data_IF_320815449860
#
_entry.id   IF_320815449860
#
_cell.length_a   1.000
_cell.length_b   1.000
_cell.length_c   1.000
_cell.angle_alpha   90.00
_cell.angle_beta   90.00
_cell.angle_gamma   90.00
#
_symmetry.space_group_name_H-M   'P 1'
#
loop_
_entity.id
_entity.type
_entity.pdbx_description
1 polymer ?
#
# COMPACT_ATOMS: atom_id res chain seq x y z
N UNK A 1 9.91 -1.47 34.33
CA UNK A 1 9.56 -1.78 32.93
C UNK A 1 10.06 -2.10 32.42
N UNK A 2 11.15 -2.03 31.73
CA UNK A 2 11.47 -2.38 30.01
C UNK A 2 10.81 -3.17 29.48
N UNK A 3 9.61 -3.00 29.46
CA UNK A 3 9.14 -3.10 28.21
C UNK A 3 9.48 -3.34 26.80
N UNK A 4 10.01 -5.10 26.34
CA UNK A 4 10.88 -5.06 25.59
C UNK A 4 9.78 -4.96 24.00
N UNK A 5 10.06 -4.51 22.94
CA UNK A 5 9.04 -3.63 22.20
C UNK A 5 9.44 -5.27 21.01
N UNK A 6 8.31 -5.37 20.30
CA UNK A 6 8.60 -6.10 18.89
C UNK A 6 7.62 -5.85 17.67
N UNK A 7 9.14 -5.54 16.92
CA UNK A 7 8.60 -5.24 15.41
C UNK A 7 8.00 -5.93 14.83
N UNK A 8 7.10 -6.08 13.64
CA UNK A 8 5.99 -6.68 13.28
C UNK A 8 6.10 -6.41 11.78
N UNK A 9 6.29 -7.07 10.97
CA UNK A 9 6.65 -5.85 9.23
C UNK A 9 5.63 -7.28 8.45
N UNK A 10 5.14 -6.12 7.70
CA UNK A 10 4.29 -6.61 6.60
C UNK A 10 3.57 -7.36 6.51
N UNK A 11 2.48 -6.99 7.79
CA UNK A 11 1.49 -7.83 8.58
C UNK A 11 0.01 -7.82 8.01
N UNK A 12 -0.34 -8.93 7.49
CA UNK A 12 -1.82 -8.37 6.67
C UNK A 12 -3.13 -8.55 8.05
N UNK A 13 -3.78 -7.83 7.78
CA UNK A 13 -5.30 -7.35 8.75
C UNK A 13 -5.90 -8.40 8.44
N UNK A 14 -6.24 -9.25 9.14
CA UNK A 14 -7.09 -10.42 9.05
C UNK A 14 -8.78 -10.20 9.86
N UNK A 15 -8.61 -9.45 10.53
CA UNK A 15 -10.02 -8.67 10.96
C UNK A 15 -9.14 -7.38 11.92
N UNK A 16 -10.68 -6.37 11.93
CA UNK A 16 -10.13 -5.45 12.54
C UNK A 16 -11.69 -5.25 13.15
N UNK A 17 -11.55 -5.15 14.77
CA UNK A 17 -12.62 -4.99 15.48
C UNK A 17 -12.70 -3.54 16.11
N UNK A 18 -13.47 -2.59 16.26
CA UNK A 18 -13.29 -1.44 17.14
C UNK A 18 -14.69 -0.97 17.83
N UNK A 19 -14.34 -0.69 19.18
CA UNK A 19 -15.67 -0.68 20.09
C UNK A 19 -15.80 0.84 19.99
N UNK A 20 -14.70 2.12 19.55
CA UNK A 20 -15.32 3.38 19.36
C UNK A 20 -13.94 3.23 18.58
N UNK A 21 -13.57 5.07 18.48
CA UNK A 21 -12.49 5.64 17.77
C UNK A 21 -10.80 5.50 18.71
N UNK A 22 -11.00 4.66 19.28
CA UNK A 22 -9.30 4.99 20.15
C UNK A 22 -9.00 3.20 21.27
N UNK A 23 -10.49 2.37 21.07
CA UNK A 23 -10.28 1.12 21.46
C UNK A 23 -10.60 0.02 20.78
N UNK A 24 -10.04 -1.14 20.60
CA UNK A 24 -10.26 -2.18 19.72
C UNK A 24 -9.37 -3.53 19.97
N UNK A 25 -9.33 -4.37 18.94
CA UNK A 25 -8.27 -5.25 18.18
C UNK A 25 -8.27 -5.79 16.72
N UNK A 26 -7.09 -5.69 16.46
CA UNK A 26 -6.74 -6.44 15.02
C UNK A 26 -6.35 -7.48 15.24
N UNK A 27 -6.48 -8.75 14.44
CA UNK A 27 -5.95 -10.27 14.08
C UNK A 27 -5.12 -10.12 12.82
N UNK A 28 -3.67 -10.07 13.07
CA UNK A 28 -2.71 -9.82 12.11
C UNK A 28 -2.38 -11.29 11.79
N UNK A 29 -2.12 -11.43 10.48
CA UNK A 29 -1.16 -12.84 9.90
C UNK A 29 0.08 -12.19 9.91
N UNK A 30 1.36 -12.81 9.44
CA UNK A 30 2.28 -12.59 9.12
C UNK A 30 3.08 -13.94 9.26
N UNK A 31 3.59 -14.23 7.56
CA UNK A 31 4.12 -15.72 7.33
C UNK A 31 3.34 -16.67 7.96
N UNK A 32 1.63 -16.87 7.65
CA UNK A 32 1.13 -17.84 8.52
C UNK A 32 0.75 -17.69 9.85
N UNK A 33 1.57 -17.15 10.22
CA UNK A 33 1.24 -16.79 11.77
C UNK A 33 0.42 -16.15 12.52
N UNK A 34 -1.06 -16.03 13.11
CA UNK A 34 -2.00 -15.42 13.50
C UNK A 34 -0.98 -14.81 15.18
N UNK A 35 -1.60 -13.20 15.16
CA UNK A 35 -1.15 -12.75 16.48
C UNK A 35 -2.79 -11.35 16.57
N UNK A 36 -2.85 -11.17 17.63
CA UNK A 36 -4.02 -10.15 18.14
C UNK A 36 -3.19 -9.55 18.62
N UNK A 37 -3.27 -7.82 18.04
CA UNK A 37 -2.86 -6.46 18.68
C UNK A 37 -4.11 -5.77 19.30
N UNK A 38 -3.43 -5.41 20.58
CA UNK A 38 -4.51 -4.77 21.55
C UNK A 38 -4.73 -3.38 20.91
N UNK A 39 -5.36 -2.64 20.97
CA UNK A 39 -5.35 -1.28 20.48
C UNK A 39 -6.36 -0.21 21.54
N UNK A 40 -5.12 0.42 21.87
CA UNK A 40 -5.82 1.45 23.33
C UNK A 40 -5.65 2.89 22.69
N UNK A 41 -6.07 3.70 23.45
CA UNK A 41 -5.20 5.31 24.29
C UNK A 41 -4.00 5.41 23.57
N UNK A 42 -2.89 4.69 24.01
CA UNK A 42 -1.66 4.15 23.92
C UNK A 42 -0.95 3.94 22.51
N UNK A 43 -2.13 3.61 21.77
CA UNK A 43 -1.90 3.08 20.70
C UNK A 43 -1.70 4.22 19.13
N UNK A 44 -0.67 4.73 18.59
CA UNK A 44 -0.71 5.71 17.67
C UNK A 44 -1.35 4.40 16.28
N UNK A 45 -1.99 5.36 15.37
CA UNK A 45 -2.08 4.75 13.98
C UNK A 45 -1.76 5.80 12.86
N UNK A 46 -1.18 5.62 12.19
CA UNK A 46 -0.29 6.47 11.33
C UNK A 46 -0.55 5.51 9.75
N UNK A 47 -0.32 6.70 8.94
CA UNK A 47 0.41 6.27 7.07
C UNK A 47 1.68 5.56 7.11
N UNK A 48 2.75 5.86 5.94
CA UNK A 48 3.79 5.92 5.53
C UNK A 48 4.55 7.19 5.62
N UNK A 49 3.76 7.91 5.69
CA UNK A 49 3.77 9.38 5.43
C UNK A 49 4.12 10.06 6.79
N UNK A 50 3.15 9.51 7.64
CA UNK A 50 3.53 9.54 9.58
C UNK A 50 2.23 10.67 9.57
N UNK A 51 1.08 10.36 8.78
CA UNK A 51 -0.02 11.27 9.17
C UNK A 51 -0.69 10.63 10.07
N UNK A 52 -1.30 11.16 11.14
CA UNK A 52 -2.27 10.57 11.89
C UNK A 52 -3.38 9.80 11.51
N UNK A 53 -3.98 8.82 11.59
CA UNK A 53 -5.29 8.08 10.99
C UNK A 53 -5.75 7.23 12.04
N UNK A 54 -7.27 7.66 11.78
CA UNK A 54 -8.60 6.67 12.57
C UNK A 54 -8.30 5.86 12.31
N UNK A 55 -9.03 4.71 13.29
CA UNK A 55 -8.99 3.63 13.71
C UNK A 55 -9.76 2.55 12.61
N UNK A 56 -10.83 3.39 12.02
CA UNK A 56 -11.52 3.11 10.42
C UNK A 56 -10.84 3.26 9.56
N UNK A 57 -9.45 3.39 9.69
CA UNK A 57 -8.48 3.43 8.44
C UNK A 57 -7.96 1.90 7.83
N UNK A 58 -7.94 1.34 9.77
CA UNK A 58 -7.14 -0.35 9.15
C UNK A 58 -8.69 -1.17 9.15
N UNK A 59 -8.17 -1.41 7.96
CA UNK A 59 -9.32 -2.48 7.33
C UNK A 59 -9.32 -4.54 7.00
N UNK A 60 -9.86 -5.16 6.96
CA UNK A 60 -9.21 -6.86 6.79
C UNK A 60 -8.71 -6.24 5.13
N UNK A 61 -7.51 -6.94 5.24
CA UNK A 61 -6.47 -6.68 3.64
C UNK A 61 -5.74 -5.82 4.02
N UNK A 62 -5.71 -4.73 5.22
CA UNK A 62 -4.64 -3.84 5.21
C UNK A 62 -3.48 -4.47 5.53
N UNK A 63 -1.97 -4.40 5.12
CA UNK A 63 -1.15 -4.48 4.78
C UNK A 63 -0.37 -3.02 6.11
N UNK A 64 0.35 -3.35 7.30
CA UNK A 64 0.83 -2.92 8.44
C UNK A 64 2.11 -3.61 9.18
N UNK A 65 2.76 -2.26 9.24
CA UNK A 65 3.63 -2.90 9.94
C UNK A 65 3.56 -2.31 11.94
N UNK A 66 3.75 -2.56 12.37
CA UNK A 66 3.40 -2.46 14.16
C UNK A 66 4.82 -2.42 14.88
N UNK A 67 4.61 -1.84 16.07
CA UNK A 67 5.82 -2.17 17.29
C UNK A 67 4.11 -2.48 18.46
N UNK A 68 4.67 -3.61 19.10
CA UNK A 68 3.87 -3.62 20.00
C UNK A 68 4.59 -4.44 21.53
N UNK A 69 4.07 -5.11 22.06
CA UNK A 69 4.21 -5.61 23.24
C UNK A 69 5.39 -6.79 23.17
N UNK A 70 6.16 -7.46 23.68
CA UNK A 70 7.01 -8.55 23.60
C UNK A 70 6.14 -8.80 24.44
N UNK A 71 5.88 -8.69 25.86
CA UNK A 71 4.74 -9.56 26.89
C UNK A 71 3.20 -9.82 26.31
N UNK A 72 3.24 -11.09 25.71
CA UNK A 72 1.78 -11.60 25.30
C UNK A 72 1.18 -12.67 26.13
N UNK A 73 0.09 -13.21 25.52
CA UNK A 73 -0.86 -13.97 26.14
C UNK A 73 -0.59 -15.42 25.76
N UNK A 74 -0.57 -16.33 26.56
CA UNK A 74 -0.75 -17.79 25.88
C UNK A 74 -1.79 -18.51 25.40
N UNK A 75 -2.58 -17.60 25.08
CA UNK A 75 -4.17 -17.63 24.27
C UNK A 75 -4.01 -17.81 22.99
N UNK A 76 -5.26 -18.58 22.13
CA UNK A 76 -4.53 -18.57 20.53
C UNK A 76 -5.66 -17.94 19.55
N UNK A 77 -5.71 -16.87 19.21
CA UNK A 77 -3.78 -16.87 18.73
C UNK A 77 -3.63 -16.00 20.21
N UNK A 78 -2.21 -15.78 19.93
CA UNK A 78 -1.54 -14.74 20.92
C UNK A 78 -1.80 -13.31 20.79
N UNK A 79 -1.45 -12.80 22.00
CA UNK A 79 -2.09 -11.54 22.05
C UNK A 79 -1.44 -10.53 22.96
N UNK A 80 -1.07 -9.42 22.21
CA UNK A 80 -0.16 -8.34 22.91
C UNK A 80 -0.71 -7.22 23.07
N UNK A 81 -0.09 -5.84 23.32
CA UNK A 81 -0.53 -4.55 23.28
C UNK A 81 0.20 -4.01 22.02
N UNK A 82 -0.62 -2.93 21.17
CA UNK A 82 -0.02 -2.50 20.16
C UNK A 82 0.54 -1.19 20.89
N UNK A 83 1.31 -0.48 20.40
CA UNK A 83 1.76 0.94 20.38
C UNK A 83 2.06 1.64 19.19
N UNK A 84 2.29 1.46 18.32
CA UNK A 84 2.38 1.47 16.74
C UNK A 84 1.64 0.43 15.64
N UNK A 85 0.82 1.76 15.45
CA UNK A 85 0.23 0.66 13.90
C UNK A 85 0.78 1.92 12.85
N UNK A 86 1.52 1.24 11.73
CA UNK A 86 1.76 2.03 10.34
C UNK A 86 0.95 1.38 9.63
N UNK A 87 -0.16 1.86 8.75
CA UNK A 87 -1.10 1.49 7.61
C UNK A 87 -0.41 2.04 6.27
N UNK A 88 0.22 0.46 5.33
CA UNK A 88 0.77 0.79 4.30
C UNK A 88 -0.60 1.31 3.46
N UNK A 89 0.30 1.82 2.19
CA UNK A 89 -0.57 2.27 1.35
C UNK A 89 -0.70 1.07 0.45
N UNK A 90 -2.03 0.63 0.00
CA UNK A 90 -2.30 -0.55 -1.20
C UNK A 90 -1.65 0.05 -1.91
N UNK A 91 -0.56 -0.55 -3.66
CA UNK A 91 0.05 0.24 -4.54
C UNK A 91 -0.29 -1.41 -5.00
N UNK A 92 -1.33 -1.47 -6.17
CA UNK A 92 -1.77 -2.15 -7.24
C UNK A 92 -0.53 -2.46 -8.18
N UNK A 93 -0.93 -3.20 -8.47
CA UNK A 93 0.30 -3.29 -9.71
C UNK A 93 -0.64 -4.05 -11.09
N UNK A 94 -0.47 -3.75 -12.50
CA UNK A 94 -1.26 -3.72 -13.29
C UNK A 94 0.31 -3.57 -14.23
N UNK A 95 -0.35 -4.93 -15.15
CA UNK A 95 1.31 -5.02 -16.39
C UNK A 95 -0.75 -5.29 -17.43
N UNK A 96 0.15 -3.99 -18.38
CA UNK A 96 -0.46 -4.05 -19.69
C UNK A 96 0.27 -3.37 -20.90
N UNK A 97 -0.16 -3.35 -22.01
CA UNK A 97 0.75 -2.24 -22.87
C UNK A 97 0.10 -0.93 -22.76
N UNK A 98 1.54 -0.02 -23.07
CA UNK A 98 0.91 1.33 -23.50
C UNK A 98 0.34 1.34 -24.59
N UNK A 99 -0.49 1.99 -24.52
CA UNK A 99 -1.73 2.27 -25.91
C UNK A 99 -1.01 4.17 -26.77
N UNK A 100 -0.64 4.76 -25.76
CA UNK A 100 -0.57 6.40 -26.23
C UNK A 100 0.68 6.67 -24.89
N UNK A 101 1.68 7.69 -25.38
CA UNK A 101 2.59 8.45 -24.34
C UNK A 101 2.23 10.02 -24.76
N UNK A 102 1.72 10.89 -23.59
CA UNK A 102 1.42 11.87 -23.89
C UNK A 102 2.27 12.54 -22.71
N UNK A 103 3.81 12.96 -23.26
CA UNK A 103 4.76 13.65 -22.80
C UNK A 103 4.58 15.05 -22.56
N UNK A 104 3.95 16.12 -22.96
CA UNK A 104 3.31 16.85 -22.68
C UNK A 104 2.51 17.28 -21.41
N UNK A 105 1.58 16.51 -20.99
CA UNK A 105 1.10 16.21 -19.67
C UNK A 105 1.24 14.81 -18.42
N UNK A 106 2.27 14.09 -19.13
CA UNK A 106 2.94 13.48 -18.31
C UNK A 106 2.00 12.12 -17.75
N UNK A 107 1.06 11.72 -19.08
CA UNK A 107 0.28 10.74 -19.01
C UNK A 107 0.54 9.66 -19.93
N UNK A 108 0.34 8.56 -19.24
CA UNK A 108 0.39 7.34 -20.23
C UNK A 108 -0.90 6.64 -19.74
N UNK A 109 -1.16 6.18 -21.12
CA UNK A 109 -2.47 5.42 -21.75
C UNK A 109 -2.02 4.58 -21.87
N UNK A 110 -2.71 3.21 -21.08
CA UNK A 110 -3.19 2.11 -21.46
C UNK A 110 -4.41 1.67 -22.07
N UNK A 111 -4.72 0.38 -22.38
CA UNK A 111 -5.51 -0.32 -23.02
C UNK A 111 -6.26 0.66 -24.11
N UNK A 112 -7.89 0.31 -24.46
CA UNK A 112 -8.51 1.08 -25.58
C UNK A 112 -10.01 1.00 -25.03
N UNK A 113 -10.26 1.64 -26.00
CA UNK A 113 -11.62 2.56 -25.84
C UNK A 113 -12.63 2.26 -24.41
N UNK A 114 -13.55 1.66 -23.86
CA UNK A 114 -13.62 2.11 -22.75
C UNK A 114 -13.13 1.35 -21.42
N UNK A 115 -11.76 0.81 -21.81
CA UNK A 115 -11.19 0.04 -20.83
C UNK A 115 -9.85 0.45 -20.98
N UNK A 116 -9.99 2.26 -21.33
CA UNK A 116 -8.51 2.77 -21.72
C UNK A 116 -8.57 3.39 -19.81
N UNK A 117 -7.27 3.22 -18.97
CA UNK A 117 -6.65 3.58 -17.91
C UNK A 117 -5.60 4.88 -18.35
N UNK A 118 -5.47 6.12 -17.62
CA UNK A 118 -4.20 6.82 -17.34
C UNK A 118 -3.64 6.76 -16.32
N UNK A 119 -2.22 6.82 -16.31
CA UNK A 119 -1.36 6.54 -15.19
C UNK A 119 -1.16 7.91 -15.29
N UNK A 120 -0.89 8.92 -14.56
CA UNK A 120 -0.43 10.10 -13.75
C UNK A 120 1.07 10.03 -14.06
N UNK A 121 2.15 10.26 -14.49
CA UNK A 121 3.77 10.18 -14.03
C UNK A 121 3.73 11.37 -13.43
N UNK A 122 4.72 11.34 -12.05
CA UNK A 122 5.10 12.40 -11.51
C UNK A 122 6.47 12.45 -11.26
N UNK A 123 7.24 13.49 -10.80
CA UNK A 123 8.60 13.43 -10.70
C UNK A 123 9.39 12.74 -9.77
N UNK A 124 8.39 11.95 -8.71
CA UNK A 124 8.31 10.64 -7.75
C UNK A 124 8.17 9.56 -8.27
N UNK A 125 7.93 9.39 -9.86
CA UNK A 125 7.59 8.25 -10.22
C UNK A 125 8.74 7.73 -10.79
N UNK A 126 9.64 6.34 -10.42
CA UNK A 126 10.28 5.43 -10.98
C UNK A 126 9.94 4.68 -12.49
N UNK A 127 11.03 4.92 -13.26
CA UNK A 127 10.82 4.17 -14.72
C UNK A 127 11.82 3.78 -14.79
N UNK A 128 11.80 2.39 -14.85
CA UNK A 128 12.71 1.25 -15.67
C UNK A 128 12.83 0.60 -17.04
N UNK A 129 14.07 0.16 -17.61
CA UNK A 129 14.01 -0.08 -18.78
C UNK A 129 13.56 -1.60 -18.66
N UNK A 130 13.80 -2.52 -19.73
CA UNK A 130 13.83 -3.94 -19.36
C UNK A 130 15.27 -4.48 -18.81
N UNK A 131 16.08 -3.63 -18.86
CA UNK A 131 17.34 -3.61 -18.05
C UNK A 131 17.11 -3.46 -16.71
N UNK A 132 16.34 -2.91 -15.80
CA UNK A 132 16.24 -2.60 -14.77
C UNK A 132 16.98 -0.98 -14.80
N UNK A 133 17.36 -0.01 -16.11
CA UNK A 133 17.94 1.11 -15.42
C UNK A 133 16.93 1.71 -15.50
N UNK A 134 17.21 3.00 -14.22
CA UNK A 134 16.42 4.19 -14.72
C UNK A 134 16.19 4.93 -16.26
N UNK A 135 15.34 5.34 -16.48
CA UNK A 135 15.03 6.06 -17.85
C UNK A 135 14.07 7.24 -17.74
N UNK A 136 14.24 8.20 -18.57
CA UNK A 136 13.16 8.97 -18.61
C UNK A 136 11.89 8.69 -18.75
N UNK A 137 10.68 9.31 -18.75
CA UNK A 137 9.40 8.80 -18.80
C UNK A 137 8.98 9.18 -20.77
N UNK A 138 10.35 10.01 -20.95
CA UNK A 138 9.86 10.29 -23.26
C UNK A 138 10.51 8.96 -23.61
N UNK A 139 11.38 8.27 -22.74
CA UNK A 139 11.44 6.91 -23.64
C UNK A 139 10.88 5.87 -23.52
N UNK A 140 9.53 6.15 -23.08
CA UNK A 140 8.08 4.99 -23.02
C UNK A 140 8.21 5.18 -24.32
N UNK A 141 7.75 3.45 -24.74
CA UNK A 141 6.73 3.85 -26.35
C UNK A 141 5.71 3.04 -26.38
N UNK A 142 5.12 3.15 -27.13
CA UNK A 142 3.56 2.34 -27.78
C UNK A 142 3.87 1.23 -27.99
N UNK A 143 3.04 0.41 -27.49
CA UNK A 143 3.48 -1.08 -27.10
C UNK A 143 4.03 -2.04 -26.69
N UNK A 144 5.29 -0.81 -25.87
CA UNK A 144 6.19 -1.77 -24.76
C UNK A 144 4.99 -2.18 -23.89
N UNK A 145 4.87 -3.68 -23.25
CA UNK A 145 4.60 -4.05 -22.17
C UNK A 145 5.61 -3.39 -20.69
N UNK A 146 4.17 -2.84 -19.47
CA UNK A 146 4.76 -2.83 -18.76
C UNK A 146 4.25 -3.40 -17.31
N UNK A 147 4.46 -3.20 -16.48
CA UNK A 147 4.53 -3.69 -14.88
C UNK A 147 4.27 -2.04 -14.31
N UNK A 148 3.02 -1.62 -13.79
CA UNK A 148 2.70 -0.50 -13.22
C UNK A 148 2.40 -0.50 -11.55
N UNK A 149 2.92 0.31 -11.22
CA UNK A 149 2.58 0.27 -9.23
C UNK A 149 1.88 1.93 -9.18
N UNK A 150 0.78 2.01 -8.69
CA UNK A 150 -0.16 3.10 -9.02
C UNK A 150 -0.91 2.91 -7.33
N UNK A 151 -1.55 4.09 -7.09
CA UNK A 151 -2.18 4.28 -6.24
C UNK A 151 -3.78 3.48 -6.44
N UNK A 152 -4.16 3.21 -4.74
CA UNK A 152 -5.22 2.37 -4.96
C UNK A 152 -6.60 3.32 -5.16
N UNK A 153 -6.66 4.48 -5.20
CA UNK A 153 -7.60 5.60 -6.14
C UNK A 153 -7.35 6.17 -7.90
N UNK A 154 -8.95 6.70 -7.81
CA UNK A 154 -8.59 6.91 -9.21
C UNK A 154 -9.87 8.03 -9.06
N UNK A 155 -9.17 9.02 -10.26
CA UNK A 155 -10.21 10.36 -10.74
C UNK A 155 -11.51 9.86 -10.81
N UNK A 156 -12.92 10.59 -10.34
CA UNK A 156 -13.98 10.31 -11.55
C UNK A 156 -13.85 10.92 -12.58
N UNK A 157 -13.31 10.33 -13.34
CA UNK A 157 -13.30 10.89 -14.67
C UNK A 157 -13.15 9.34 -15.59
N UNK A 158 -13.55 9.76 -17.29
CA UNK A 158 -13.87 9.36 -18.09
C UNK A 158 -12.54 9.59 -19.28
N UNK A 159 -11.49 8.49 -19.51
CA UNK A 159 -11.11 7.78 -18.53
C UNK A 159 -10.39 8.23 -17.42
N UNK A 160 -10.72 6.62 -16.42
CA UNK A 160 -10.00 7.18 -14.98
C UNK A 160 -8.90 6.72 -14.98
N UNK A 161 -8.59 8.14 -14.15
CA UNK A 161 -6.93 8.51 -13.85
C UNK A 161 -6.36 8.04 -12.25
N UNK A 162 -5.07 7.38 -12.57
CA UNK A 162 -4.07 7.13 -10.97
C UNK A 162 -2.78 7.36 -11.20
N UNK A 163 -2.50 8.14 -9.61
CA UNK A 163 -1.05 8.04 -9.77
C UNK A 163 -0.22 6.96 -10.00
N UNK A 164 1.34 7.13 -10.98
CA UNK A 164 2.18 5.88 -10.61
C UNK A 164 3.31 6.39 -10.09
N UNK A 165 3.39 5.30 -9.42
CA UNK A 165 4.69 5.15 -8.39
C UNK A 165 5.84 4.60 -9.22
N UNK A 166 5.68 3.45 -9.73
CA UNK A 166 6.60 2.89 -10.20
C UNK A 166 5.84 2.44 -11.94
N UNK A 167 6.95 2.05 -12.84
CA UNK A 167 6.55 1.68 -14.28
C UNK A 167 8.30 0.89 -14.21
N UNK A 168 7.76 -0.04 -14.74
CA UNK A 168 8.59 -1.20 -15.26
C UNK A 168 8.56 -1.56 -16.98
N UNK A 169 9.37 -1.74 -17.82
CA UNK A 169 9.44 -2.10 -18.73
C UNK A 169 9.79 -3.67 -18.80
N UNK A 170 8.62 -4.71 -19.29
CA UNK A 170 8.92 -6.07 -19.17
C UNK A 170 8.71 -7.01 -20.37
N UNK A 171 8.56 -6.28 -21.04
CA UNK A 171 8.79 -6.90 -22.84
C UNK A 171 8.22 -5.87 -24.09
#
# INVERSE_FOLDING_TARGET
MNGNLVLIENAVVEEAVFYNGYSGYIIISQNGVTQRLNISRNTSVINESGQCLNLSNIREGSLIDAVASSAMTRSIPPQSAAYLIMVKEKRPETVRRISYVDAANYFLYTGSGSDTEIFVVTPSTLIYNASGMIIPFEDLRIGQLVSIVHADFQTPSIPPRTTAYEIRVIG
#
